data_IF_937792929471
#
_entry.id   IF_937792929471
#
_cell.length_a   1.000
_cell.length_b   1.000
_cell.length_c   1.000
_cell.angle_alpha   90.00
_cell.angle_beta   90.00
_cell.angle_gamma   90.00
#
_symmetry.space_group_name_H-M   'P 1'
#
loop_
_entity.id
_entity.type
_entity.pdbx_description
1 polymer ?
#
# COMPACT_ATOMS: atom_id res chain seq x y z
N UNK A 1 13.24 1.98 -11.95
CA UNK A 1 12.84 0.69 -11.57
C UNK A 1 13.88 -0.22 -10.90
N UNK A 2 15.35 -0.37 -11.26
CA UNK A 2 16.79 -1.08 -10.28
C UNK A 2 16.42 -0.27 -9.09
N UNK A 3 16.50 1.17 -8.65
CA UNK A 3 16.37 1.25 -7.37
C UNK A 3 14.72 1.14 -6.73
N UNK A 4 14.21 1.45 -6.93
CA UNK A 4 12.46 0.08 -6.28
C UNK A 4 12.78 -0.43 -6.17
N UNK A 5 13.31 -1.61 -6.85
CA UNK A 5 13.56 -3.28 -6.91
C UNK A 5 14.67 -3.31 -5.77
N UNK A 6 15.46 -3.04 -5.69
CA UNK A 6 16.61 -3.26 -4.40
C UNK A 6 15.99 -2.93 -3.53
N UNK A 7 15.44 -1.60 -3.16
CA UNK A 7 14.14 -1.55 -1.71
C UNK A 7 13.28 -2.37 -1.31
N UNK A 8 12.99 -3.06 -2.50
CA UNK A 8 11.69 -4.10 -2.43
C UNK A 8 12.05 -5.45 -2.35
N UNK A 9 13.40 -5.83 -2.25
CA UNK A 9 14.19 -7.20 -2.14
C UNK A 9 13.77 -8.09 -3.37
N UNK A 10 13.68 -7.51 -4.44
CA UNK A 10 13.27 -7.60 -6.14
C UNK A 10 13.83 -7.85 -7.49
N UNK A 11 14.00 -7.78 -8.28
CA UNK A 11 14.74 -7.15 -9.48
C UNK A 11 13.59 -6.24 -10.72
N UNK A 12 14.38 -5.57 -11.09
CA UNK A 12 14.00 -4.37 -12.28
C UNK A 12 13.00 -5.06 -13.33
N UNK A 13 13.39 -6.33 -13.80
CA UNK A 13 12.78 -7.03 -14.65
C UNK A 13 10.86 -7.22 -14.43
N UNK A 14 10.54 -7.63 -12.71
CA UNK A 14 9.39 -7.59 -11.85
C UNK A 14 8.51 -6.14 -12.14
N UNK A 15 9.73 -4.86 -12.13
CA UNK A 15 8.69 -3.34 -11.77
C UNK A 15 8.19 -2.72 -13.04
N UNK A 16 6.64 -2.21 -12.95
CA UNK A 16 6.38 -1.71 -14.17
C UNK A 16 5.95 0.04 -13.10
N UNK A 17 6.43 0.87 -14.31
CA UNK A 17 5.96 2.32 -13.61
C UNK A 17 4.64 2.16 -13.97
N UNK A 18 3.45 3.08 -13.01
CA UNK A 18 2.22 3.19 -13.26
C UNK A 18 1.97 5.00 -13.04
N UNK A 19 0.84 5.13 -13.14
CA UNK A 19 -0.06 6.27 -12.75
C UNK A 19 -0.30 6.45 -10.99
N UNK A 20 -0.46 5.42 -10.79
CA UNK A 20 -1.96 5.73 -9.51
C UNK A 20 -1.88 3.95 -8.90
N UNK A 21 -2.55 3.55 -7.59
CA UNK A 21 -2.75 2.60 -7.32
C UNK A 21 -3.83 1.86 -7.57
N UNK A 22 -4.95 3.04 -8.34
CA UNK A 22 -5.72 2.22 -9.16
C UNK A 22 -5.82 1.48 -10.29
N UNK A 23 -4.64 2.03 -11.14
CA UNK A 23 -4.27 0.99 -12.72
C UNK A 23 -3.57 -0.06 -11.91
N UNK A 24 -2.85 0.53 -11.00
CA UNK A 24 -2.12 -1.07 -10.74
C UNK A 24 -3.34 -2.08 -10.02
N UNK A 25 -3.70 -1.92 -9.52
CA UNK A 25 -5.22 -2.84 -9.19
C UNK A 25 -5.68 -3.00 -10.74
N UNK A 26 -6.19 -1.99 -11.14
CA UNK A 26 -7.22 -2.71 -12.67
C UNK A 26 -5.97 -3.53 -13.33
N UNK A 27 -4.61 -3.12 -13.39
CA UNK A 27 -3.83 -4.38 -14.06
C UNK A 27 -4.20 -5.91 -13.30
N UNK A 28 -4.30 -6.05 -12.08
CA UNK A 28 -4.29 -6.98 -11.32
C UNK A 28 -5.21 -7.67 -11.73
N UNK A 29 -6.33 -6.93 -11.03
CA UNK A 29 -7.56 -7.38 -11.64
C UNK A 29 -8.09 -8.00 -13.33
N UNK A 30 -7.34 -7.19 -14.33
CA UNK A 30 -7.63 -7.96 -15.88
C UNK A 30 -7.10 -8.76 -15.87
N UNK A 31 -5.42 -9.55 -15.24
CA UNK A 31 -4.33 -10.69 -14.92
C UNK A 31 -5.17 -11.61 -14.51
N UNK A 32 -5.88 -11.63 -13.37
CA UNK A 32 -6.32 -13.08 -12.67
C UNK A 32 -7.03 -13.71 -12.71
N UNK A 33 -6.86 -15.10 -13.06
CA UNK A 33 -8.56 -15.66 -13.26
C UNK A 33 -9.43 -15.88 -11.87
N UNK A 34 -10.74 -15.12 -12.32
CA UNK A 34 -11.35 -15.59 -11.40
C UNK A 34 -12.91 -16.27 -12.31
N UNK A 35 -13.15 -17.00 -11.29
CA UNK A 35 -14.33 -18.07 -12.26
C UNK A 35 -15.48 -17.67 -11.25
N UNK A 36 -16.76 -17.70 -12.37
CA UNK A 36 -17.94 -17.47 -11.70
C UNK A 36 -18.03 -18.60 -10.65
N UNK A 37 -18.99 -17.86 -9.45
CA UNK A 37 -18.98 -18.52 -8.12
C UNK A 37 -18.15 -18.39 -7.12
N UNK A 38 -16.92 -17.99 -7.65
CA UNK A 38 -15.72 -18.11 -6.77
C UNK A 38 -15.79 -16.40 -6.00
N UNK A 39 -14.96 -16.25 -4.93
CA UNK A 39 -14.81 -15.42 -4.06
C UNK A 39 -13.44 -14.23 -3.73
N UNK A 40 -13.89 -13.00 -4.12
CA UNK A 40 -12.42 -11.78 -3.86
C UNK A 40 -12.81 -11.17 -3.09
N UNK A 41 -11.72 -11.57 -2.05
CA UNK A 41 -11.81 -11.38 -0.59
C UNK A 41 -11.03 -9.96 0.32
N UNK A 42 -11.75 -8.89 0.08
CA UNK A 42 -11.48 -7.32 1.00
C UNK A 42 -11.37 -7.33 1.82
N UNK A 43 -10.60 -6.49 2.66
CA UNK A 43 -10.77 -6.29 4.52
C UNK A 43 -12.45 -4.52 4.23
N UNK A 44 -13.47 -4.36 5.18
CA UNK A 44 -14.27 -3.37 5.01
C UNK A 44 -13.89 -2.44 4.99
N UNK A 45 -12.66 -1.99 5.67
CA UNK A 45 -12.13 -0.54 5.84
C UNK A 45 -10.96 -0.07 4.82
N UNK A 46 -10.70 -1.22 3.88
CA UNK A 46 -9.59 -0.95 2.65
C UNK A 46 -10.09 0.45 1.95
N UNK A 47 -9.06 1.16 1.08
CA UNK A 47 -8.59 1.72 0.41
C UNK A 47 -9.60 1.76 -0.67
N UNK A 48 -10.45 2.92 -1.27
CA UNK A 48 -11.25 2.35 -2.33
C UNK A 48 -11.05 2.09 -3.57
N UNK A 49 -9.45 2.45 -4.28
CA UNK A 49 -9.19 2.30 -5.44
C UNK A 49 -8.70 0.27 -4.98
N UNK A 50 -8.53 -0.26 -3.93
CA UNK A 50 -8.32 -1.49 -3.53
C UNK A 50 -9.70 -1.88 -3.17
N UNK A 51 -11.07 -1.40 -3.81
CA UNK A 51 -12.30 -2.14 -3.67
C UNK A 51 -12.92 -2.40 -5.07
N UNK A 52 -13.14 -1.40 -5.47
CA UNK A 52 -14.02 -1.07 -6.86
C UNK A 52 -13.41 -1.91 -8.25
N UNK A 53 -12.64 -1.88 -8.38
CA UNK A 53 -11.78 -2.81 -9.27
C UNK A 53 -12.13 -4.03 -8.96
N UNK A 54 -11.87 -4.57 -7.68
CA UNK A 54 -12.70 -5.66 -7.50
C UNK A 54 -14.22 -5.88 -7.88
N UNK A 55 -14.71 -5.46 -7.05
CA UNK A 55 -16.64 -5.44 -7.48
C UNK A 55 -16.81 -5.40 -8.97
N UNK A 56 -16.31 -4.40 -9.62
CA UNK A 56 -16.37 -4.51 -11.38
C UNK A 56 -16.25 -5.67 -11.90
N UNK A 57 -15.20 -6.26 -11.59
CA UNK A 57 -14.59 -7.82 -12.15
C UNK A 57 -15.42 -9.05 -11.36
N UNK A 58 -16.23 -9.00 -10.26
CA UNK A 58 -16.88 -9.71 -9.62
C UNK A 58 -17.75 -9.53 -10.62
N UNK A 59 -18.38 -8.52 -10.42
CA UNK A 59 -19.91 -8.46 -11.49
C UNK A 59 -19.55 -9.33 -12.63
N UNK A 60 -18.67 -8.49 -14.01
CA UNK A 60 -18.24 -9.52 -14.91
C UNK A 60 -18.38 -10.83 -15.13
N UNK A 61 -17.57 -11.34 -14.30
CA UNK A 61 -17.17 -12.74 -14.22
C UNK A 61 -18.45 -13.86 -12.96
N UNK A 62 -19.38 -13.09 -12.59
CA UNK A 62 -20.25 -13.76 -11.89
C UNK A 62 -19.17 -14.06 -10.28
N UNK A 63 -18.63 -13.36 -10.10
CA UNK A 63 -18.02 -13.88 -8.93
C UNK A 63 -18.22 -13.00 -7.84
N UNK A 64 -18.13 -13.27 -6.63
CA UNK A 64 -19.24 -12.52 -4.85
C UNK A 64 -17.53 -11.82 -4.41
N UNK A 65 -17.88 -11.24 -3.91
CA UNK A 65 -17.01 -10.08 -2.84
C UNK A 65 -17.08 -10.44 -1.49
N UNK A 66 -16.24 -11.18 -0.85
CA UNK A 66 -16.26 -12.07 0.58
C UNK A 66 -15.43 -10.21 1.35
N UNK A 67 -16.36 -9.63 2.22
CA UNK A 67 -15.88 -8.69 2.77
C UNK A 67 -15.04 -9.06 4.21
N UNK A 68 -14.29 -8.92 5.01
CA UNK A 68 -13.54 -9.42 6.52
C UNK A 68 -13.33 -8.15 6.53
N UNK A 69 -14.51 -8.13 8.09
CA UNK A 69 -14.69 -7.22 9.07
C UNK A 69 -13.92 -7.59 9.97
N UNK A 70 -12.86 -6.16 10.82
CA UNK A 70 -11.60 -6.60 11.86
C UNK A 70 -12.18 -5.98 13.20
N UNK A 71 -12.36 -6.37 14.05
CA UNK A 71 -13.02 -5.54 15.62
C UNK A 71 -12.07 -5.07 15.89
N UNK A 72 -12.47 -3.33 16.54
CA UNK A 72 -11.11 -2.88 17.26
C UNK A 72 -9.87 -3.61 17.99
N UNK A 73 -9.44 -3.27 17.98
CA UNK A 73 -7.75 -4.14 18.79
C UNK A 73 -7.64 -5.21 18.14
N UNK A 74 -8.12 -6.70 17.71
CA UNK A 74 -7.86 -7.46 17.09
C UNK A 74 -6.88 -7.84 16.31
N UNK A 75 -6.14 -8.60 15.64
CA UNK A 75 -5.18 -8.90 14.74
C UNK A 75 -5.99 -8.89 13.10
N UNK A 76 -5.37 -8.14 11.87
CA UNK A 76 -6.49 -8.16 11.12
C UNK A 76 -5.61 -9.29 10.06
N UNK A 77 -4.58 -10.07 10.31
CA UNK A 77 -3.64 -11.09 9.84
C UNK A 77 -4.91 -12.45 10.10
N UNK A 78 -5.46 -12.42 11.10
CA UNK A 78 -6.50 -13.43 11.67
C UNK A 78 -7.06 -13.58 10.71
N UNK A 79 -8.21 -12.46 11.30
CA UNK A 79 -9.02 -12.51 10.33
C UNK A 79 -9.25 -12.65 9.13
N UNK A 80 -8.27 -12.10 7.97
CA UNK A 80 -8.04 -12.61 6.91
C UNK A 80 -7.92 -14.49 7.14
N UNK A 81 -6.79 -14.75 7.23
CA UNK A 81 -6.32 -16.56 7.63
C UNK A 81 -7.81 -17.19 7.59
N UNK A 82 -8.54 -16.87 8.34
CA UNK A 82 -9.56 -17.18 9.09
C UNK A 82 -10.88 -17.44 7.69
N UNK A 83 -10.80 -16.34 6.75
CA UNK A 83 -11.82 -16.00 5.55
C UNK A 83 -11.27 -16.94 4.36
N UNK A 84 -9.99 -17.23 4.75
CA UNK A 84 -9.59 -17.52 3.24
C UNK A 84 -10.01 -19.43 3.49
N UNK A 85 -10.38 -19.63 2.29
CA UNK A 85 -10.92 -21.07 1.91
C UNK A 85 -10.48 -21.23 0.19
N UNK A 86 -11.06 -22.43 -0.01
CA UNK A 86 -10.64 -22.93 -1.55
C UNK A 86 -11.39 -22.33 -2.45
N UNK A 87 -12.55 -21.61 -2.04
CA UNK A 87 -13.45 -20.43 -2.35
C UNK A 87 -13.28 -19.23 -3.30
N UNK A 88 -12.12 -18.84 -2.88
CA UNK A 88 -11.29 -17.52 -2.76
C UNK A 88 -10.19 -17.46 -3.27
N UNK A 89 -10.27 -17.27 -4.93
CA UNK A 89 -9.28 -16.96 -6.20
C UNK A 89 -8.53 -15.90 -6.19
N UNK A 90 -8.51 -14.80 -4.90
CA UNK A 90 -8.41 -13.66 -4.85
C UNK A 90 -8.16 -12.79 -3.84
N UNK A 91 -7.05 -13.03 -2.65
CA UNK A 91 -7.12 -11.83 -1.28
C UNK A 91 -6.32 -10.77 -1.61
N UNK A 92 -7.10 -9.78 -1.80
CA UNK A 92 -6.90 -8.18 -2.15
C UNK A 92 -6.86 -7.34 -1.00
N UNK A 93 -5.47 -7.33 -0.45
CA UNK A 93 -5.39 -6.93 1.19
C UNK A 93 -4.14 -5.29 0.76
N UNK A 94 -4.12 -4.94 2.40
CA UNK A 94 -2.69 -3.99 2.35
C UNK A 94 -1.91 -4.93 3.30
N UNK A 95 -0.98 -4.35 3.19
CA UNK A 95 0.10 -4.08 4.38
C UNK A 95 -0.52 -4.01 5.65
N UNK A 96 -0.52 -2.39 5.81
CA UNK A 96 -1.17 -1.58 6.47
C UNK A 96 -1.80 -0.33 6.59
N UNK A 97 -3.12 -0.61 7.06
CA UNK A 97 -4.33 0.11 6.96
C UNK A 97 -4.55 1.02 6.70
N UNK A 98 -5.07 1.84 5.94
CA UNK A 98 -5.15 3.24 5.69
C UNK A 98 -5.56 4.24 6.90
N UNK A 99 -6.82 3.21 7.02
CA UNK A 99 -7.39 4.03 8.31
C UNK A 99 -6.99 3.91 9.79
N UNK A 100 -6.27 2.81 10.17
CA UNK A 100 -6.15 2.72 11.70
C UNK A 100 -4.44 2.25 11.76
N UNK A 101 -3.75 1.90 10.98
CA UNK A 101 -2.67 1.70 10.98
C UNK A 101 -2.20 0.23 11.29
N UNK A 102 -3.44 -0.79 11.31
CA UNK A 102 -3.23 -1.79 11.58
C UNK A 102 -2.77 -2.82 10.74
N UNK A 103 -1.26 -3.81 11.18
CA UNK A 103 -0.32 -4.41 9.96
C UNK A 103 -1.17 -5.82 9.71
N UNK A 104 -0.94 -6.19 8.97
CA UNK A 104 -1.44 -7.54 8.17
C UNK A 104 0.10 -8.03 8.12
N UNK A 105 0.32 -9.35 8.35
CA UNK A 105 1.56 -10.28 8.44
C UNK A 105 1.23 -11.09 7.06
N UNK A 106 1.94 -10.33 5.45
CA UNK A 106 1.81 -10.36 4.45
C UNK A 106 3.00 -11.92 4.09
N UNK A 107 3.23 -12.71 4.70
CA UNK A 107 4.05 -14.12 4.74
C UNK A 107 3.14 -14.78 5.77
N UNK A 108 2.09 -14.72 6.76
CA UNK A 108 1.21 -15.95 7.08
C UNK A 108 -0.05 -15.76 6.29
N UNK A 109 -0.27 -14.37 5.80
CA UNK A 109 -1.22 -14.61 4.19
C UNK A 109 -0.89 -15.30 3.57
N UNK A 110 0.32 -14.92 2.76
CA UNK A 110 0.93 -15.81 1.63
C UNK A 110 0.68 -17.25 1.73
N UNK A 111 1.46 -17.78 2.91
CA UNK A 111 1.39 -18.96 3.48
C UNK A 111 0.06 -19.80 3.18
N UNK A 112 -1.04 -19.23 3.60
CA UNK A 112 -2.74 -19.64 3.77
C UNK A 112 -3.42 -19.28 2.02
N UNK A 113 -2.86 -18.11 1.53
CA UNK A 113 -3.38 -18.32 -0.10
C UNK A 113 -2.73 -19.59 -0.86
N UNK A 114 -1.25 -20.12 -0.51
CA UNK A 114 -0.60 -20.90 -1.25
C UNK A 114 -1.92 -22.50 -0.68
N UNK A 115 -2.15 -22.65 0.29
CA UNK A 115 -2.82 -23.76 1.05
C UNK A 115 -4.41 -23.81 0.06
N UNK A 116 -4.83 -22.58 0.04
CA UNK A 116 -6.15 -22.90 -0.77
C UNK A 116 -6.32 -22.09 -2.21
N UNK A 117 -4.68 -22.05 -2.44
CA UNK A 117 -4.62 -21.56 -4.05
C UNK A 117 -4.83 -20.00 -4.68
N UNK A 118 -5.38 -19.33 -3.24
CA UNK A 118 -5.44 -17.92 -3.70
C UNK A 118 -4.70 -16.99 -4.61
N UNK A 119 -5.08 -16.15 -5.12
CA UNK A 119 -3.73 -15.30 -5.94
C UNK A 119 -4.23 -14.16 -5.07
N UNK A 120 -2.46 -13.92 -4.32
CA UNK A 120 -2.39 -12.46 -3.02
C UNK A 120 -2.10 -11.27 -4.24
N UNK A 121 -2.94 -10.27 -3.93
CA UNK A 121 -2.77 -8.93 -4.51
C UNK A 121 -2.57 -7.80 -2.97
N UNK A 122 -1.54 -7.08 -3.28
CA UNK A 122 -1.16 -6.09 -2.10
C UNK A 122 -1.27 -4.78 -2.27
N UNK A 123 -1.57 -4.23 -1.50
CA UNK A 123 -1.62 -2.63 -1.72
C UNK A 123 -0.29 -1.93 -0.57
N UNK A 124 0.68 -1.65 -1.13
CA UNK A 124 1.60 -1.36 -0.13
C UNK A 124 2.28 0.42 0.07
N UNK A 125 1.17 1.24 -0.53
CA UNK A 125 0.87 2.30 -0.41
C UNK A 125 1.08 2.82 1.08
N UNK A 126 1.11 2.40 2.60
CA UNK A 126 0.79 2.62 3.49
C UNK A 126 2.22 2.47 3.94
N UNK A 127 2.46 1.47 3.38
CA UNK A 127 4.55 0.72 4.15
C UNK A 127 5.30 1.03 3.24
N UNK A 128 5.55 1.01 2.14
CA UNK A 128 6.82 0.57 0.90
C UNK A 128 7.43 2.25 1.44
N UNK A 129 8.63 2.43 1.82
CA UNK A 129 9.67 3.22 1.79
C UNK A 129 9.53 3.51 3.62
N UNK A 130 8.65 3.24 4.20
CA UNK A 130 8.81 3.26 5.65
C UNK A 130 8.59 1.90 6.79
N UNK A 131 8.34 1.02 5.96
CA UNK A 131 8.99 -0.47 6.65
C UNK A 131 9.65 -1.48 5.62
N UNK A 132 10.16 -2.32 6.12
CA UNK A 132 10.84 -3.36 5.65
C UNK A 132 9.88 -4.38 5.11
N UNK A 133 9.99 -4.63 3.09
CA UNK A 133 9.43 -5.18 2.58
C UNK A 133 10.06 -6.32 2.02
N UNK A 134 9.98 -7.61 2.18
CA UNK A 134 10.80 -8.31 0.97
C UNK A 134 9.90 -9.04 0.16
N UNK A 135 9.59 -8.49 -1.21
CA UNK A 135 9.01 -9.19 -2.03
C UNK A 135 9.19 -10.64 -2.63
N UNK A 136 10.24 -10.89 -2.45
CA UNK A 136 10.78 -12.20 -2.74
C UNK A 136 10.73 -13.19 -1.95
N UNK A 137 10.35 -13.05 -0.70
CA UNK A 137 9.46 -14.07 0.59
C UNK A 137 8.12 -13.53 0.72
N UNK A 138 7.62 -12.64 0.17
CA UNK A 138 6.01 -12.92 0.03
C UNK A 138 5.89 -13.19 -1.29
N UNK A 139 6.64 -12.86 -2.36
CA UNK A 139 5.69 -13.08 -3.62
C UNK A 139 4.55 -13.13 -4.20
N UNK A 140 3.52 -12.40 -4.03
CA UNK A 140 2.75 -11.60 -4.37
C UNK A 140 2.64 -11.77 -5.58
N UNK A 141 1.18 -12.32 -6.46
CA UNK A 141 0.56 -12.16 -7.79
C UNK A 141 0.89 -10.74 -8.27
N UNK A 142 0.47 -9.91 -7.71
CA UNK A 142 0.70 -8.41 -7.84
C UNK A 142 1.39 -7.36 -6.11
N UNK A 143 2.18 -6.16 -6.23
CA UNK A 143 1.84 -5.38 -5.44
C UNK A 143 2.03 -4.16 -5.68
N UNK A 144 1.22 -3.23 -5.29
CA UNK A 144 1.39 -2.00 -6.06
C UNK A 144 1.66 -0.41 -5.54
N UNK A 145 2.53 0.14 -5.10
CA UNK A 145 2.65 1.60 -4.27
C UNK A 145 2.14 2.83 -5.34
N UNK A 146 1.88 3.78 -4.74
CA UNK A 146 1.79 4.94 -5.02
C UNK A 146 2.65 6.12 -3.93
N UNK A 147 3.42 6.36 -4.69
CA UNK A 147 4.30 7.14 -4.60
C UNK A 147 4.68 8.48 -3.76
N UNK A 148 3.36 8.88 -3.67
CA UNK A 148 3.26 10.08 -2.66
C UNK A 148 3.22 10.44 -1.50
N UNK A 149 3.26 9.19 -0.75
CA UNK A 149 3.10 8.76 0.55
C UNK A 149 4.78 8.80 0.89
N UNK A 150 4.81 7.30 1.76
CA UNK A 150 5.89 6.93 2.33
C UNK A 150 7.18 6.68 1.32
N UNK A 151 6.69 6.98 -0.13
CA UNK A 151 8.34 6.46 -0.67
C UNK A 151 8.64 8.24 -0.95
N UNK A 152 8.02 9.05 -0.61
CA UNK A 152 8.63 10.93 -0.85
C UNK A 152 8.17 11.43 -2.16
N UNK A 153 7.42 10.40 -3.15
CA UNK A 153 8.13 10.82 -4.52
C UNK A 153 6.12 11.75 -4.96
N UNK A 154 6.66 11.94 -6.08
CA UNK A 154 5.16 13.10 -6.78
C UNK A 154 4.46 12.15 -7.00
N UNK A 155 3.05 13.03 -6.58
CA UNK A 155 1.49 12.49 -7.45
C UNK A 155 1.53 12.13 -8.92
N UNK A 156 0.73 11.04 -9.17
CA UNK A 156 0.67 10.56 -10.56
C UNK A 156 2.27 9.82 -10.62
N UNK A 157 2.35 8.93 -9.86
CA UNK A 157 3.45 8.60 -9.84
C UNK A 157 3.51 7.19 -9.10
N UNK A 158 3.82 5.35 -9.42
CA UNK A 158 3.97 4.47 -8.56
C UNK A 158 4.45 3.52 -9.46
N UNK A 159 4.59 2.70 -8.97
CA UNK A 159 5.77 1.43 -9.08
C UNK A 159 4.57 -0.43 -8.91
N UNK A 160 4.31 -1.06 -9.85
CA UNK A 160 3.61 -2.00 -10.03
C UNK A 160 4.47 -3.07 -10.21
N UNK A 161 4.97 -3.96 -9.13
CA UNK A 161 5.48 -5.14 -8.77
C UNK A 161 4.70 -6.16 -9.60
N UNK A 162 4.83 -6.88 -10.11
CA UNK A 162 4.54 -8.25 -11.25
C UNK A 162 5.28 -9.45 -10.94
N UNK A 163 4.81 -10.72 -10.46
CA UNK A 163 5.04 -11.87 -10.21
C UNK A 163 5.69 -12.47 -11.91
N UNK A 164 6.58 -13.13 -11.69
CA UNK A 164 7.33 -13.57 -13.25
C UNK A 164 5.64 -14.37 -14.14
N UNK A 165 4.93 -15.08 -12.97
CA UNK A 165 4.04 -15.67 -13.38
C UNK A 165 3.07 -15.04 -14.71
N UNK A 166 2.75 -13.80 -14.14
CA UNK A 166 2.13 -12.94 -14.73
C UNK A 166 3.13 -11.54 -16.40
N UNK A 167 4.17 -12.09 -16.55
CA UNK A 167 5.02 -11.08 -17.43
C UNK A 167 4.06 -11.71 -18.83
N UNK A 168 3.66 -12.17 -18.81
CA UNK A 168 2.85 -13.01 -20.10
C UNK A 168 1.22 -12.08 -20.75
N UNK A 169 0.42 -11.07 -19.23
CA UNK A 169 -0.70 -10.76 -19.34
C UNK A 169 -0.75 -9.70 -19.85
N UNK A 170 -2.14 -9.32 -20.10
CA UNK A 170 -2.57 -8.22 -20.81
C UNK A 170 -2.63 -6.40 -19.71
N UNK A 171 -1.74 -5.94 -20.95
CA UNK A 171 -1.78 -4.62 -19.88
C UNK A 171 -3.05 -4.11 -20.15
N UNK A 172 -3.25 -2.31 -19.45
CA UNK A 172 -4.29 -2.05 -19.68
C UNK A 172 -4.54 -0.72 -20.58
N UNK A 173 -2.85 -0.46 -21.28
CA UNK A 173 -2.62 0.39 -22.39
C UNK A 173 -1.96 -0.70 -23.48
N UNK A 174 -2.74 -0.22 -24.68
CA UNK A 174 -1.98 -0.65 -26.21
C UNK A 174 -0.39 0.25 -26.55
N UNK A 175 0.10 0.83 -25.29
CA UNK A 175 0.95 2.12 -25.88
C UNK A 175 2.19 1.22 -26.82
N UNK A 176 3.04 2.34 -27.47
CA UNK A 176 4.22 2.07 -28.31
C UNK A 176 5.32 1.90 -27.59
N UNK A 177 5.28 2.07 -26.89
CA UNK A 177 6.76 2.77 -25.57
C UNK A 177 6.92 1.09 -24.83
N UNK A 178 5.85 0.01 -24.72
CA UNK A 178 6.19 -1.00 -24.34
C UNK A 178 6.50 -1.99 -25.29
N UNK A 179 6.16 -1.56 -26.35
CA UNK A 179 6.62 -3.00 -27.75
C UNK A 179 7.90 -3.39 -28.06
N UNK A 180 8.84 -4.38 -28.59
CA UNK A 180 9.46 -4.86 -28.64
C UNK A 180 10.46 -3.47 -29.93
N UNK A 181 11.28 -3.18 -29.89
CA UNK A 181 12.12 -2.40 -30.91
C UNK A 181 11.73 -0.79 -30.39
N UNK A 182 11.00 -0.24 -29.23
CA UNK A 182 10.64 1.15 -29.45
C UNK A 182 11.30 1.73 -29.18
N UNK A 183 12.48 1.59 -28.75
CA UNK A 183 13.85 2.17 -28.44
C UNK A 183 14.74 2.70 -29.72
N UNK A 184 14.10 2.08 -31.17
CA UNK A 184 14.18 2.74 -32.43
C UNK A 184 13.41 3.35 -33.00
N UNK A 185 13.11 4.71 -32.86
CA UNK A 185 12.07 5.75 -33.03
C UNK A 185 12.13 6.01 -33.98
N UNK A 186 13.12 5.84 -34.72
CA UNK A 186 12.64 6.28 -36.02
C UNK A 186 12.40 5.44 -37.39
N UNK A 187 12.05 3.59 -36.44
CA UNK A 187 11.65 2.70 -36.91
C UNK A 187 10.48 2.46 -36.28
N UNK A 188 9.74 3.35 -35.58
CA UNK A 188 8.08 2.38 -34.70
C UNK A 188 7.25 2.72 -36.29
N UNK A 189 7.13 2.85 -37.36
CA UNK A 189 6.18 2.14 -38.05
C UNK A 189 6.10 1.40 -38.89
N UNK A 190 7.22 -0.12 -38.19
CA UNK A 190 7.46 -1.24 -38.55
C UNK A 190 6.88 -1.64 -37.34
N UNK A 191 5.31 -1.81 -37.31
CA UNK A 191 4.38 -2.58 -36.00
C UNK A 191 4.75 -3.61 -35.50
N UNK A 192 5.31 -3.23 -34.02
CA UNK A 192 5.82 -4.77 -33.30
C UNK A 192 4.83 -5.44 -32.35
N UNK A 193 3.83 -6.88 -32.90
CA UNK A 193 3.10 -7.21 -31.92
C UNK A 193 3.43 -7.96 -30.80
N UNK A 194 5.34 -7.99 -30.50
CA UNK A 194 5.56 -8.30 -29.22
C UNK A 194 5.98 -7.37 -28.56
N UNK A 195 5.81 -7.49 -26.66
CA UNK A 195 5.96 -6.77 -25.60
C UNK A 195 7.71 -6.65 -25.33
N UNK A 196 8.27 -5.66 -24.98
CA UNK A 196 9.71 -5.58 -24.00
C UNK A 196 9.33 -6.81 -22.97
N UNK A 197 10.16 -7.56 -22.90
CA UNK A 197 10.03 -9.06 -21.76
C UNK A 197 9.61 -8.29 -20.09
N UNK A 198 8.89 -9.20 -19.37
CA UNK A 198 9.04 -8.83 -18.35
C UNK A 198 7.58 -8.03 -17.76
N UNK A 199 7.52 -6.92 -16.60
CA UNK A 199 6.62 -6.30 -16.32
C UNK A 199 6.29 -4.48 -17.28
N UNK A 200 7.88 -4.42 -17.96
CA UNK A 200 7.42 -3.86 -18.79
C UNK A 200 5.95 -2.93 -19.57
N UNK A 201 5.91 -4.55 -19.90
CA UNK A 201 4.43 -4.31 -20.82
C UNK A 201 3.32 -3.57 -19.70
N UNK A 202 3.18 -3.47 -18.89
CA UNK A 202 2.29 -2.63 -17.80
C UNK A 202 2.40 -1.06 -17.35
N UNK A 203 3.85 -0.73 -18.03
CA UNK A 203 3.95 0.25 -17.89
C UNK A 203 2.73 1.50 -19.01
N UNK A 204 2.42 2.20 -18.27
CA UNK A 204 1.40 3.68 -18.29
C UNK A 204 1.97 4.12 -19.72
N UNK A 205 1.22 4.49 -20.24
CA UNK A 205 1.84 5.33 -21.10
C UNK A 205 2.55 6.48 -21.21
N UNK A 206 3.78 7.20 -21.63
CA UNK A 206 4.13 8.24 -21.09
C UNK A 206 5.14 7.91 -20.57
N UNK A 207 5.61 6.71 -19.68
CA UNK A 207 6.64 6.60 -18.47
C UNK A 207 6.82 7.75 -17.92
N UNK A 208 7.90 8.15 -19.33
CA UNK A 208 9.52 8.65 -19.22
C UNK A 208 8.70 10.51 -19.00
N UNK A 209 7.94 10.66 -17.72
CA UNK A 209 7.56 12.18 -17.18
C UNK A 209 8.93 12.86 -17.26
N UNK A 210 9.22 13.85 -17.75
CA UNK A 210 10.46 14.42 -18.11
C UNK A 210 10.28 15.57 -16.29
N UNK A 211 9.12 15.77 -15.77
CA UNK A 211 8.73 17.28 -14.71
C UNK A 211 8.64 15.96 -13.48
N UNK A 212 8.22 15.00 -13.40
CA UNK A 212 7.81 13.74 -11.85
C UNK A 212 9.27 13.14 -11.83
N UNK A 213 9.58 12.20 -12.80
CA UNK A 213 10.30 11.50 -12.77
C UNK A 213 11.69 11.47 -12.23
N UNK A 214 12.47 12.71 -12.27
CA UNK A 214 13.47 13.00 -11.43
C UNK A 214 13.36 12.91 -9.71
N UNK A 215 11.94 13.73 -9.53
CA UNK A 215 11.91 13.91 -8.66
C UNK A 215 11.54 12.43 -7.68
N UNK A 216 11.27 11.09 -8.45
CA UNK A 216 11.15 9.50 -8.13
C UNK A 216 12.57 9.72 -7.58
N UNK A 217 13.48 9.93 -8.53
CA UNK A 217 15.10 9.18 -8.48
C UNK A 217 15.46 9.63 -6.92
N UNK A 218 14.75 11.02 -7.17
CA UNK A 218 15.74 12.02 -5.96
C UNK A 218 15.00 10.75 -4.20
N UNK A 219 13.90 11.04 -4.69
CA UNK A 219 13.44 10.27 -3.60
C UNK A 219 13.78 8.54 -2.69
N UNK A 220 13.80 7.93 -4.31
CA UNK A 220 14.50 6.62 -4.03
C UNK A 220 15.20 6.94 -3.61
N UNK A 221 16.77 7.59 -3.89
CA UNK A 221 18.00 7.63 -3.77
C UNK A 221 18.08 8.06 -2.25
N UNK A 222 17.27 9.03 -1.74
CA UNK A 222 17.49 9.02 -0.36
C UNK A 222 17.01 8.53 0.64
N UNK A 223 15.52 7.91 0.17
CA UNK A 223 15.22 6.54 1.09
C UNK A 223 16.18 5.53 1.64
N UNK A 224 16.91 5.55 -0.10
CA UNK A 224 18.45 3.83 0.01
C UNK A 224 19.13 4.77 0.81
N UNK A 225 19.97 6.16 0.76
CA UNK A 225 20.57 6.34 2.02
C UNK A 225 20.39 6.80 3.11
N UNK A 226 18.76 6.95 3.44
CA UNK A 226 19.04 6.33 5.06
C UNK A 226 18.59 4.95 5.14
N UNK A 227 18.24 4.26 4.61
CA UNK A 227 17.89 2.76 5.39
C UNK A 227 16.21 2.60 5.14
N UNK A 228 15.42 1.53 4.67
CA UNK A 228 14.25 1.00 5.28
C UNK A 228 14.47 0.78 6.77
N UNK A 229 15.37 0.22 6.87
CA UNK A 229 15.43 -0.72 8.87
C UNK A 229 15.76 0.84 9.19
N UNK A 230 16.32 1.53 9.10
CA UNK A 230 16.85 2.44 9.93
C UNK A 230 15.69 3.88 9.84
N UNK A 231 14.61 3.77 8.66
CA UNK A 231 13.57 4.91 9.39
C UNK A 231 12.67 4.12 10.17
N UNK A 232 11.87 2.63 9.27
CA UNK A 232 11.85 1.34 10.32
C UNK A 232 11.66 1.79 11.95
N UNK A 233 12.63 1.75 12.58
CA UNK A 233 13.49 1.61 13.48
C UNK A 233 13.36 2.68 14.28
N UNK A 234 13.45 4.25 13.51
CA UNK A 234 13.85 5.56 14.13
C UNK A 234 12.03 5.66 14.59
N UNK A 235 11.06 5.68 13.08
CA UNK A 235 9.72 5.77 13.58
C UNK A 235 8.93 4.85 14.88
N UNK A 236 9.61 3.58 14.93
CA UNK A 236 9.05 2.91 15.80
C UNK A 236 9.41 3.31 17.17
N UNK A 237 10.48 3.19 17.50
CA UNK A 237 11.04 4.03 18.44
C UNK A 237 10.45 5.21 19.22
N UNK A 238 10.47 5.82 18.48
CA UNK A 238 9.75 7.73 18.17
C UNK A 238 8.45 7.31 18.96
N UNK A 239 7.45 6.33 18.14
CA UNK A 239 5.80 6.18 18.44
C UNK A 239 5.58 5.41 19.60
N UNK A 240 6.73 4.80 19.85
CA UNK A 240 6.42 4.00 21.24
C UNK A 240 5.97 4.79 22.52
N UNK A 241 7.01 5.95 22.51
CA UNK A 241 6.87 7.07 23.68
C UNK A 241 5.36 7.62 23.06
N UNK A 242 5.13 8.46 21.94
CA UNK A 242 4.01 9.17 21.88
C UNK A 242 2.57 8.06 22.25
N UNK A 243 2.66 6.28 22.16
CA UNK A 243 1.41 5.70 22.02
C UNK A 243 1.26 5.61 23.38
N UNK A 244 1.71 5.96 24.46
CA UNK A 244 2.13 5.54 26.17
C UNK A 244 1.60 6.99 26.09
N UNK A 245 1.90 8.33 25.56
CA UNK A 245 1.18 9.84 26.31
C UNK A 245 -0.01 9.47 25.95
N UNK A 246 -0.52 8.85 24.68
CA UNK A 246 -1.96 8.86 23.88
C UNK A 246 -2.42 7.88 25.02
N UNK A 247 -2.58 7.06 25.23
CA UNK A 247 -2.81 5.65 26.32
C UNK A 247 -3.00 6.49 27.19
N UNK A 248 -2.30 7.47 28.01
CA UNK A 248 -2.47 7.84 29.58
C UNK A 248 -3.69 9.04 29.36
N UNK A 249 -3.84 9.54 27.91
CA UNK A 249 -5.03 10.95 27.64
C UNK A 249 -6.42 9.43 27.33
N UNK A 250 -5.95 8.55 27.62
CA UNK A 250 -7.46 7.82 27.14
C UNK A 250 -7.77 7.53 25.90
N UNK A 251 -6.76 6.76 24.90
CA UNK A 251 -7.08 7.36 23.68
C UNK A 251 -6.56 5.28 23.48
N UNK A 252 -7.26 4.75 22.70
CA UNK A 252 -7.21 2.96 22.05
C UNK A 252 -6.25 3.21 21.47
N UNK A 253 -5.15 2.48 21.57
CA UNK A 253 -4.27 2.52 20.37
C UNK A 253 -4.12 0.56 20.24
N UNK A 254 -3.70 0.01 19.29
CA UNK A 254 -3.87 -1.17 18.49
C UNK A 254 -2.37 -1.21 19.47
N UNK A 255 -1.95 -2.47 19.61
CA UNK A 255 -0.76 -2.75 20.25
C UNK A 255 0.73 -3.06 19.39
N UNK A 256 1.37 -2.99 19.68
CA UNK A 256 2.70 -2.86 19.21
C UNK A 256 2.29 -3.97 17.52
N UNK A 257 2.57 -4.86 18.26
CA UNK A 257 2.66 -6.07 16.98
C UNK A 257 1.37 -6.03 16.28
N UNK A 258 -0.15 -5.24 15.95
CA UNK A 258 -0.88 -5.40 15.35
C UNK A 258 -0.94 -4.00 14.88
N UNK A 259 0.04 -3.08 15.00
CA UNK A 259 0.38 -1.69 13.80
C UNK A 259 1.45 -2.04 13.52
N UNK A 260 1.23 -1.10 11.64
CA UNK A 260 2.05 -0.52 11.46
C UNK A 260 3.71 0.46 12.41
N UNK A 261 4.60 0.13 12.19
CA UNK A 261 5.47 1.21 13.50
C UNK A 261 5.93 2.49 13.06
N UNK A 262 5.56 3.03 11.74
CA UNK A 262 5.43 4.34 11.45
C UNK A 262 3.85 4.65 11.85
N UNK A 263 2.95 4.40 11.72
CA UNK A 263 1.68 4.80 11.58
C UNK A 263 0.56 4.24 12.97
N UNK A 264 0.25 5.65 13.59
CA UNK A 264 -0.77 5.44 15.08
C UNK A 264 -2.19 5.62 14.59
N UNK A 265 -2.80 4.57 14.68
CA UNK A 265 -4.48 4.84 14.56
C UNK A 265 -4.46 4.51 15.96
N UNK A 266 -5.53 6.12 16.36
CA UNK A 266 -5.99 5.97 17.79
C UNK A 266 -7.14 6.22 18.13
N UNK A 267 -7.95 5.32 18.71
CA UNK A 267 -9.66 5.77 18.78
C UNK A 267 -9.57 6.73 20.16
N UNK A 268 -10.23 7.95 19.45
CA UNK A 268 -10.99 8.67 20.75
C UNK A 268 -11.84 8.26 21.63
N UNK A 269 -11.63 8.57 22.63
CA UNK A 269 -12.54 8.34 23.98
C UNK A 269 -13.90 8.51 23.36
N UNK A 270 -15.03 8.52 23.85
CA UNK A 270 -16.36 8.88 23.77
C UNK A 270 -16.54 10.16 23.89
N UNK A 271 -16.07 10.68 24.36
CA UNK A 271 -16.16 12.36 25.56
C UNK A 271 -15.45 13.05 24.31
N UNK A 272 -14.78 12.85 23.72
CA UNK A 272 -14.06 13.41 22.99
C UNK A 272 -14.98 14.48 22.25
N UNK A 273 -14.51 16.22 22.00
CA UNK A 273 -14.99 17.14 21.53
C UNK A 273 -14.84 16.81 19.67
N UNK A 274 -16.17 17.08 19.35
CA UNK A 274 -16.84 16.85 17.86
C UNK A 274 -15.72 17.43 17.46
N UNK A 275 -15.13 18.64 17.37
CA UNK A 275 -14.28 19.65 17.01
C UNK A 275 -13.05 19.58 17.27
N UNK A 276 -12.45 18.55 17.72
CA UNK A 276 -11.09 18.12 18.34
C UNK A 276 -10.12 18.55 17.14
N UNK A 277 -10.42 17.96 16.05
CA UNK A 277 -9.45 18.51 14.25
C UNK A 277 -9.43 19.82 14.24
N UNK A 278 -9.94 20.65 14.50
CA UNK A 278 -10.20 22.36 14.32
C UNK A 278 -9.22 22.75 15.77
N UNK A 279 -9.70 22.34 16.69
CA UNK A 279 -8.56 22.61 17.87
C UNK A 279 -7.30 22.56 17.13
N UNK A 280 -7.35 21.17 17.18
CA UNK A 280 -5.83 20.71 16.91
C UNK A 280 -5.06 21.51 15.57
N UNK A 281 -5.60 21.92 14.61
CA UNK A 281 -5.29 22.57 13.64
C UNK A 281 -4.88 24.41 13.69
N UNK A 282 -5.71 24.50 14.42
CA UNK A 282 -5.61 26.31 15.17
C UNK A 282 -4.08 26.44 16.70
N UNK A 283 -3.77 25.15 16.58
CA UNK A 283 -2.46 24.79 17.31
C UNK A 283 -1.28 24.29 16.00
N UNK A 284 -1.45 24.43 15.10
CA UNK A 284 -0.64 23.49 14.08
C UNK A 284 -0.01 22.44 13.89
N UNK A 285 -1.47 21.59 14.39
CA UNK A 285 -0.78 19.88 14.31
C UNK A 285 -1.95 19.37 13.68
N UNK A 286 -1.60 19.03 12.28
CA UNK A 286 -2.05 18.39 11.47
C UNK A 286 -2.12 16.99 11.66
N UNK A 287 -3.73 16.34 12.13
CA UNK A 287 -3.70 14.82 12.13
C UNK A 287 -5.15 14.98 10.94
N UNK A 288 -5.57 13.78 11.18
CA UNK A 288 -7.33 13.28 10.37
C UNK A 288 -7.63 12.27 10.93
N UNK A 289 -8.74 12.49 10.68
CA UNK A 289 -9.71 10.92 11.20
C UNK A 289 -9.98 10.43 10.12
N UNK A 290 -10.09 9.26 10.18
CA UNK A 290 -10.88 7.98 9.49
C UNK A 290 -11.34 6.45 10.31
N UNK A 291 -12.70 6.56 9.68
CA UNK A 291 -13.13 5.44 11.16
C UNK A 291 -12.98 5.40 11.91
N UNK A 292 -13.25 6.80 12.96
CA UNK A 292 -13.52 6.76 14.17
C UNK A 292 -12.09 7.14 14.58
N UNK A 293 -11.01 6.66 13.78
CA UNK A 293 -9.67 6.82 14.54
C UNK A 293 -8.60 7.99 14.04
N UNK A 294 -7.85 8.68 15.13
CA UNK A 294 -7.06 9.65 14.48
C UNK A 294 -6.21 9.45 14.00
N UNK A 295 -5.54 9.62 12.92
CA UNK A 295 -4.19 8.92 12.07
C UNK A 295 -3.38 9.78 12.57
N UNK A 296 -2.23 9.26 12.98
CA UNK A 296 -0.85 9.92 13.53
C UNK A 296 -0.07 9.40 12.71
N UNK A 297 0.89 10.24 11.95
CA UNK A 297 1.91 9.65 10.53
C UNK A 297 3.07 10.68 10.83
N UNK A 298 3.68 10.29 11.89
CA UNK A 298 4.99 11.16 12.08
C UNK A 298 5.95 10.82 10.86
N UNK A 299 7.31 11.29 10.58
CA UNK A 299 7.96 10.86 9.85
C UNK A 299 9.55 10.71 10.69
N UNK A 300 10.78 11.01 10.17
CA UNK A 300 12.08 11.44 10.47
C UNK A 300 12.24 13.32 10.80
N UNK A 301 11.45 13.94 10.17
CA UNK A 301 11.54 15.26 10.48
C UNK A 301 11.31 15.73 11.41
N UNK A 302 9.65 14.79 12.33
CA UNK A 302 9.19 14.80 13.43
C UNK A 302 10.18 15.19 14.59
N UNK A 303 10.09 15.33 15.95
CA UNK A 303 10.85 15.09 17.44
C UNK A 303 10.13 15.54 18.47
N UNK A 304 11.00 15.05 19.74
CA UNK A 304 10.13 15.19 20.98
C UNK A 304 9.33 16.53 21.14
N UNK A 305 9.68 17.76 20.37
CA UNK A 305 8.98 19.11 21.08
C UNK A 305 7.76 18.65 19.84
N UNK A 306 7.12 18.32 19.20
CA UNK A 306 6.16 18.25 18.02
C UNK A 306 5.35 17.20 19.00
N UNK A 307 5.74 16.43 19.39
CA UNK A 307 4.83 15.39 20.37
C UNK A 307 4.26 15.65 21.65
N UNK A 308 5.33 16.26 22.48
CA UNK A 308 5.31 17.34 23.60
C UNK A 308 3.83 18.23 23.15
N UNK A 309 4.58 19.00 22.47
CA UNK A 309 2.87 20.03 21.76
C UNK A 309 1.42 19.52 21.67
N UNK A 310 2.05 18.21 20.54
CA UNK A 310 0.91 17.48 20.35
C UNK A 310 -0.16 16.79 21.66
N UNK A 311 0.96 15.86 22.38
CA UNK A 311 0.26 15.61 23.77
C UNK A 311 -0.83 16.66 24.68
N UNK A 312 0.54 17.74 24.71
CA UNK A 312 -0.12 18.69 25.77
C UNK A 312 -1.22 19.41 24.94
N UNK A 313 -1.54 19.24 23.88
CA UNK A 313 -2.69 20.25 22.96
C UNK A 313 -3.84 18.89 23.92
N UNK A 314 -4.15 17.89 23.19
CA UNK A 314 -5.11 16.36 23.38
C UNK A 314 -5.19 16.57 24.70
N UNK A 315 -4.65 16.59 25.74
CA UNK A 315 -4.89 17.24 27.19
C UNK A 315 -5.50 18.16 27.53
N UNK A 316 -5.02 19.32 26.90
CA UNK A 316 -6.44 20.26 27.29
C UNK A 316 -7.71 20.35 26.44
N UNK A 317 -7.37 19.32 25.67
CA UNK A 317 -9.34 19.23 24.52
C UNK A 317 -10.32 18.02 25.36
N UNK A 318 -9.20 17.14 25.72
CA UNK A 318 -10.02 16.00 26.64
C UNK A 318 -10.19 16.09 27.77
#
# INVERSE_FOLDING_TARGET
RELFSRLMHTVGTNIAIIPSASYGIQTAAKNLQISAGSKILVLSDQFPSNVYPWRHIAEQKGAEIKTVNVPDGEAATDHIIDALDERVSVCATANVLWTNGSLIDLEKVKAKCLECKTELVVDLTQSAGAFDIDLSKIDPAFAIVANYKWMLGPYSTGFLYVSPKFHDGEPLEEGWITRKNSKDFANLVDYQDYYEPGAIRYDMGQRSNFSLIPGVLEALRQIQKWGIPNIQNTLYNSNLNLCRKLSDLGLQIPRPENRGPHFIGAKLPSKAPKNILETLAENKIFVSERGGNLRITPHLWNNSTDFERFTETLKKIL
#
